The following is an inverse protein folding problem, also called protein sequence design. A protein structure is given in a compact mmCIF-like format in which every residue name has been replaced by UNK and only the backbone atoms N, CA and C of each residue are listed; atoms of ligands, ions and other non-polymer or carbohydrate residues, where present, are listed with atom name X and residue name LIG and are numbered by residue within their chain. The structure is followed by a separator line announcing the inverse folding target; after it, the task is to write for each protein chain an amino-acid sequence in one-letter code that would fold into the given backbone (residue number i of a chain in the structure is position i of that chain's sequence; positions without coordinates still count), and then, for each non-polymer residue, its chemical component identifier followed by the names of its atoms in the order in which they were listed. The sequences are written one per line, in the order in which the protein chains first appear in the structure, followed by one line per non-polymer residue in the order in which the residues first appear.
data_IF_681671632424
#
_entry.id   IF_681671632424
#
_cell.length_a   1.000
_cell.length_b   1.000
_cell.length_c   1.000
_cell.angle_alpha   90.00
_cell.angle_beta   90.00
_cell.angle_gamma   90.00
#
_symmetry.space_group_name_H-M   'P 1'
#
loop_
_entity.id
_entity.type
_entity.pdbx_description
1 polymer ?
#
# COMPACT_ATOMS: atom_id res chain seq x y z
N UNK A 1 19.02 13.39 5.24
CA UNK A 1 18.23 12.56 6.25
C UNK A 1 16.62 13.68 6.32
N UNK A 2 16.61 14.55 6.06
CA UNK A 2 15.39 15.76 6.74
C UNK A 2 14.28 14.88 5.65
N UNK A 3 15.33 15.07 4.02
CA UNK A 3 13.86 14.83 3.39
C UNK A 3 13.97 13.33 2.75
N UNK A 4 14.33 12.50 2.95
CA UNK A 4 13.91 11.03 3.64
C UNK A 4 12.59 10.47 4.20
N UNK A 5 13.48 10.90 5.55
CA UNK A 5 12.28 11.20 6.58
C UNK A 5 10.56 11.99 6.33
N UNK A 6 10.66 13.13 5.14
CA UNK A 6 9.78 13.37 4.79
C UNK A 6 8.85 12.73 3.55
N UNK A 7 9.73 11.97 2.91
CA UNK A 7 9.04 10.44 1.94
C UNK A 7 8.17 9.61 3.06
N UNK A 8 9.11 9.04 4.18
CA UNK A 8 8.33 8.27 4.93
C UNK A 8 7.15 8.83 5.82
N UNK A 9 7.26 9.83 6.22
CA UNK A 9 6.26 10.74 6.81
C UNK A 9 4.96 10.95 5.97
N UNK A 10 5.01 11.18 4.70
CA UNK A 10 4.07 11.12 3.45
C UNK A 10 3.52 9.71 3.34
N UNK A 11 4.25 8.53 3.59
CA UNK A 11 3.85 7.34 3.20
C UNK A 11 2.83 6.52 4.48
N UNK A 12 3.72 7.03 5.48
CA UNK A 12 2.44 6.81 6.75
C UNK A 12 1.13 7.56 7.10
N UNK A 13 1.25 9.07 6.41
CA UNK A 13 -0.33 9.91 5.99
C UNK A 13 -0.93 9.16 5.08
N UNK A 14 -0.91 7.71 4.05
CA UNK A 14 -1.50 7.50 3.06
C UNK A 14 -1.91 6.19 3.96
N UNK A 15 -0.96 5.59 4.83
CA UNK A 15 -1.26 4.46 5.53
C UNK A 15 -2.30 5.00 6.18
N UNK A 16 -2.13 6.11 7.11
CA UNK A 16 -3.19 6.32 8.20
C UNK A 16 -4.78 7.14 7.69
N UNK A 17 -4.80 7.54 6.28
CA UNK A 17 -5.79 7.70 5.21
C UNK A 17 -6.59 6.69 5.27
N UNK A 18 -5.15 5.77 4.66
CA UNK A 18 -6.22 4.24 3.71
C UNK A 18 -7.34 3.37 5.49
N UNK A 19 -6.60 3.29 6.57
CA UNK A 19 -6.77 3.00 8.11
C UNK A 19 -8.43 3.63 7.87
N UNK A 20 -8.11 5.37 7.87
CA UNK A 20 -9.39 6.43 8.09
C UNK A 20 -10.89 6.04 6.96
N UNK A 21 -10.49 5.69 5.92
CA UNK A 21 -11.30 5.46 4.86
C UNK A 21 -11.88 3.91 5.48
N UNK A 22 -10.99 3.30 5.56
CA UNK A 22 -11.50 1.68 5.88
C UNK A 22 -12.12 1.62 7.14
N UNK A 23 -12.05 2.30 7.93
CA UNK A 23 -13.33 2.83 8.75
C UNK A 23 -14.43 3.58 8.72
N UNK A 24 -14.58 3.92 7.60
CA UNK A 24 -15.84 4.89 7.30
C UNK A 24 -15.93 3.86 6.06
N UNK A 25 -15.67 3.03 5.04
CA UNK A 25 -16.02 2.64 4.63
C UNK A 25 -16.07 0.63 5.06
N UNK A 26 -16.89 0.78 6.00
CA UNK A 26 -16.47 -0.88 6.06
C UNK A 26 -17.43 -1.92 5.21
N UNK A 27 -16.77 -1.87 4.48
CA UNK A 27 -17.12 -2.56 3.33
C UNK A 27 -17.10 -4.16 3.91
N UNK A 28 -18.45 -4.19 3.85
CA UNK A 28 -18.91 -5.94 4.01
C UNK A 28 -18.76 -6.09 2.90
N UNK A 29 -17.73 -7.58 3.20
CA UNK A 29 -17.35 -8.26 1.37
C UNK A 29 -18.44 -9.73 1.86
N UNK A 30 -19.53 -9.72 1.00
CA UNK A 30 -20.28 -10.90 0.78
C UNK A 30 -19.90 -11.77 -0.44
N UNK A 31 -19.69 -12.77 -0.50
CA UNK A 31 -19.69 -13.98 -1.49
C UNK A 31 -20.62 -14.95 -1.59
N UNK A 32 -21.30 -14.60 -2.99
CA UNK A 32 -22.03 -15.63 -3.23
C UNK A 32 -22.24 -16.70 -4.81
N UNK A 33 -21.57 -17.91 -4.93
CA UNK A 33 -21.51 -18.37 -6.44
C UNK A 33 -20.13 -17.68 -7.29
N UNK A 34 -19.18 -17.36 -6.55
CA UNK A 34 -18.48 -17.02 -7.40
C UNK A 34 -18.64 -15.16 -7.74
N UNK A 35 -19.66 -14.71 -7.03
CA UNK A 35 -19.84 -13.37 -7.40
C UNK A 35 -19.46 -12.67 -5.67
N UNK A 36 -18.81 -11.20 -5.73
CA UNK A 36 -17.55 -10.61 -4.65
C UNK A 36 -19.24 -9.41 -4.36
N UNK A 37 -20.26 -9.30 -3.28
CA UNK A 37 -20.79 -8.25 -2.95
C UNK A 37 -19.77 -7.50 -2.33
N UNK A 38 -19.91 -5.64 -2.34
CA UNK A 38 -19.34 -4.97 -1.61
C UNK A 38 -20.34 -4.47 -0.54
N UNK A 39 -20.49 -4.26 0.44
CA UNK A 39 -21.64 -3.41 1.12
C UNK A 39 -20.63 -2.42 1.70
N UNK A 40 -21.12 -1.28 2.37
CA UNK A 40 -20.84 -0.26 3.18
C UNK A 40 -21.79 -0.37 4.46
N UNK A 41 -21.53 -0.93 5.02
CA UNK A 41 -22.42 -1.14 6.31
C UNK A 41 -21.95 -0.35 7.28
N UNK A 42 -21.94 0.74 7.11
CA UNK A 42 -21.70 2.02 7.99
C UNK A 42 -23.27 2.55 8.43
N UNK A 43 -23.74 2.26 9.76
CA UNK A 43 -24.76 2.93 10.15
C UNK A 43 -25.02 4.57 10.10
N UNK A 44 -23.51 5.11 9.89
CA UNK A 44 -23.82 6.39 10.00
C UNK A 44 -23.85 6.85 8.37
N UNK A 45 -23.99 6.65 7.60
CA UNK A 45 -24.26 6.88 5.88
C UNK A 45 -25.44 6.50 5.27
N UNK A 46 -26.45 7.17 4.72
CA UNK A 46 -27.05 6.68 3.80
C UNK A 46 -26.79 5.68 2.77
N UNK A 47 -27.57 4.36 2.95
CA UNK A 47 -27.21 3.29 1.80
C UNK A 47 -27.54 4.00 0.81
N UNK A 48 -28.09 4.86 -0.18
CA UNK A 48 -28.76 5.39 -1.33
C UNK A 48 -27.74 6.13 -1.46
N UNK A 49 -27.80 7.04 -2.83
CA UNK A 49 -27.12 7.46 -3.79
C UNK A 49 -25.97 7.20 -3.66
N UNK A 50 -24.94 8.16 -4.07
CA UNK A 50 -23.62 8.66 -4.99
C UNK A 50 -22.49 7.89 -3.55
N UNK A 51 -22.97 7.59 -2.52
CA UNK A 51 -22.06 7.47 -1.13
C UNK A 51 -21.30 6.60 -1.00
N UNK A 52 -21.83 5.56 -1.50
CA UNK A 52 -21.45 3.70 -2.00
C UNK A 52 -20.14 3.70 -2.30
N UNK A 53 -20.11 4.23 -4.20
CA UNK A 53 -19.47 4.81 -5.19
C UNK A 53 -18.12 5.13 -4.77
N UNK A 54 -18.34 6.83 -3.68
CA UNK A 54 -16.98 7.36 -3.33
C UNK A 54 -16.38 7.08 -2.47
N UNK A 55 -17.13 6.13 -1.47
CA UNK A 55 -16.41 5.43 -0.63
C UNK A 55 -15.53 4.36 -1.08
N UNK A 56 -16.17 3.29 -2.37
CA UNK A 56 -14.94 2.58 -3.04
C UNK A 56 -14.07 3.16 -3.86
N UNK A 57 -14.58 4.18 -4.02
CA UNK A 57 -13.68 5.00 -5.31
C UNK A 57 -12.30 5.62 -4.49
N UNK A 58 -12.47 5.97 -3.01
CA UNK A 58 -11.73 6.33 -1.77
C UNK A 58 -10.67 5.03 -1.67
N UNK A 59 -11.25 4.12 -1.48
CA UNK A 59 -10.41 2.59 -0.47
C UNK A 59 -9.93 2.65 -2.26
N UNK A 60 -9.78 2.39 -3.52
CA UNK A 60 -9.03 2.38 -4.64
C UNK A 60 -8.16 3.44 -4.83
N UNK A 61 -8.07 4.06 -5.14
CA UNK A 61 -7.25 5.43 -4.72
C UNK A 61 -6.42 5.47 -3.61
N UNK A 62 -7.09 4.91 -2.15
CA UNK A 62 -5.87 5.30 -1.43
C UNK A 62 -5.33 4.15 -1.09
N UNK A 63 -5.18 2.87 -2.06
CA UNK A 63 -4.85 1.57 -2.30
C UNK A 63 -3.77 1.79 -3.47
N UNK A 64 -4.30 2.71 -4.40
CA UNK A 64 -3.42 2.88 -5.61
C UNK A 64 -2.07 4.12 -4.90
N UNK A 65 -2.41 5.12 -3.88
CA UNK A 65 -1.58 5.77 -3.41
C UNK A 65 -0.10 5.09 -2.60
N UNK A 66 -0.84 4.33 -1.91
CA UNK A 66 0.55 2.80 -1.03
C UNK A 66 1.42 2.37 -2.00
N UNK A 67 1.05 1.86 -3.00
CA UNK A 67 2.04 1.57 -4.45
C UNK A 67 2.65 2.12 -4.70
N UNK A 68 1.75 3.20 -5.24
CA UNK A 68 3.00 4.08 -5.83
C UNK A 68 3.51 5.03 -5.23
N UNK A 69 3.66 5.11 -3.85
CA UNK A 69 4.32 5.77 -2.78
C UNK A 69 5.76 4.66 -2.39
N UNK A 70 5.64 3.37 -2.81
CA UNK A 70 6.41 2.66 -2.32
C UNK A 70 7.57 2.41 -3.55
N UNK A 71 6.79 3.22 -5.32
CA UNK A 71 7.59 3.12 -6.34
C UNK A 71 8.42 4.18 -6.29
N UNK A 72 7.96 5.30 -5.36
CA UNK A 72 8.40 6.63 -5.46
C UNK A 72 9.57 6.23 -4.13
N UNK A 73 9.56 5.76 -3.32
CA UNK A 73 10.53 5.88 -2.20
C UNK A 73 11.53 4.43 -2.98
N UNK A 74 11.74 3.89 -3.87
CA UNK A 74 12.55 2.95 -4.21
C UNK A 74 13.15 4.35 -5.23
N UNK A 75 12.30 4.72 -6.10
CA UNK A 75 13.30 6.14 -6.91
C UNK A 75 14.30 6.59 -5.65
N UNK A 76 13.44 7.53 -4.64
CA UNK A 76 14.45 8.19 -3.97
C UNK A 76 15.52 7.65 -3.64
N UNK A 77 15.59 6.26 -3.29
CA UNK A 77 16.29 5.85 -2.84
C UNK A 77 17.73 4.98 -3.58
N UNK A 78 16.68 5.26 -5.20
CA UNK A 78 18.16 5.24 -5.75
C UNK A 78 18.84 6.62 -6.32
N UNK A 79 18.15 7.89 -6.31
CA UNK A 79 19.10 9.27 -7.00
C UNK A 79 20.24 9.19 -5.16
N UNK A 80 19.58 8.66 -4.07
CA UNK A 80 20.15 9.27 -3.17
C UNK A 80 21.41 7.65 -3.09
N UNK A 81 21.40 7.00 -2.89
CA UNK A 81 22.96 5.77 -3.76
C UNK A 81 23.10 5.77 -4.83
N UNK A 82 22.83 5.44 -5.86
CA UNK A 82 23.71 5.76 -7.04
C UNK A 82 24.05 7.37 -7.66
N UNK A 83 23.22 8.13 -7.23
CA UNK A 83 23.35 9.43 -8.04
C UNK A 83 23.77 10.31 -6.89
N UNK A 84 23.84 9.92 -5.97
CA UNK A 84 24.33 10.80 -4.55
C UNK A 84 23.62 12.46 -4.46
N UNK A 85 22.32 12.41 -4.75
CA UNK A 85 21.88 13.50 -5.25
C UNK A 85 20.61 14.03 -4.29
N UNK A 86 20.48 14.65 -3.52
CA UNK A 86 19.48 15.06 -2.74
C UNK A 86 18.22 15.68 -3.63
N UNK A 87 17.37 15.54 -3.48
CA UNK A 87 15.89 15.59 -3.96
C UNK A 87 15.56 16.98 -2.96
N UNK A 88 15.18 18.25 -3.19
CA UNK A 88 14.53 19.24 -2.35
C UNK A 88 13.06 18.47 -1.72
N UNK A 89 13.20 19.18 -0.51
CA UNK A 89 11.51 18.67 -0.01
C UNK A 89 10.46 18.94 -0.71
N UNK A 90 10.07 20.25 -1.34
CA UNK A 90 9.14 20.61 -2.04
C UNK A 90 8.83 19.75 -3.22
N UNK A 91 9.70 19.29 -3.73
CA UNK A 91 9.73 18.43 -4.90
C UNK A 91 9.18 16.87 -4.62
N UNK A 92 9.66 16.55 -3.42
CA UNK A 92 8.79 15.50 -2.34
C UNK A 92 7.14 15.93 -2.37
N UNK A 93 7.09 16.81 -1.58
CA UNK A 93 6.02 17.13 -1.31
C UNK A 93 4.76 17.68 -2.95
N UNK A 94 5.46 17.73 -4.00
CA UNK A 94 4.66 18.18 -5.43
C UNK A 94 4.66 16.55 -5.83
N UNK A 95 5.87 15.95 -5.47
CA UNK A 95 5.22 14.62 -6.29
C UNK A 95 4.36 13.99 -5.77
N UNK A 96 4.41 13.48 -3.79
CA UNK A 96 2.87 13.31 -3.52
C UNK A 96 1.81 13.75 -3.71
N UNK A 97 1.70 14.99 -3.67
CA UNK A 97 0.31 15.81 -4.50
C UNK A 97 0.34 15.07 -6.13
N UNK A 98 1.03 14.16 -6.73
CA UNK A 98 1.05 14.07 -7.96
C UNK A 98 0.32 12.61 -8.12
N UNK A 99 0.82 11.59 -6.53
CA UNK A 99 -0.06 10.27 -6.58
C UNK A 99 -1.26 10.50 -6.21
N UNK A 100 -1.41 11.71 -5.15
CA UNK A 100 -2.90 11.56 -5.25
C UNK A 100 -4.12 12.04 -6.33
N UNK A 101 -3.36 12.46 -7.51
CA UNK A 101 -4.16 13.30 -8.24
C UNK A 101 -4.48 11.78 -9.33
N UNK A 102 -2.93 11.21 -9.28
CA UNK A 102 -2.73 10.42 -10.41
C UNK A 102 -3.56 8.83 -10.18
N UNK A 103 -3.66 8.38 -8.37
CA UNK A 103 -4.53 7.74 -8.10
C UNK A 103 -5.94 7.71 -8.55
N UNK A 104 -6.34 9.02 -8.23
CA UNK A 104 -7.90 9.35 -8.36
C UNK A 104 -8.35 9.77 -9.69
N UNK A 105 -7.53 9.94 -10.08
CA UNK A 105 -7.88 9.88 -11.73
C UNK A 105 -7.44 8.53 -12.76
N UNK A 106 -6.90 7.38 -12.48
CA UNK A 106 -6.80 6.14 -12.53
C UNK A 106 -7.72 5.16 -11.87
N UNK A 107 -8.16 5.37 -11.02
CA UNK A 107 -9.44 4.47 -10.37
C UNK A 107 -10.62 5.45 -10.21
N UNK A 108 -10.93 6.44 -10.60
CA UNK A 108 -12.10 7.63 -11.02
C UNK A 108 -13.26 6.37 -12.03
N UNK A 109 -12.56 5.56 -13.28
CA UNK A 109 -13.82 4.90 -13.86
C UNK A 109 -13.97 3.73 -12.98
N UNK A 110 -13.26 2.78 -12.19
CA UNK A 110 -13.91 1.50 -11.04
C UNK A 110 -14.97 2.29 -10.50
N UNK A 111 -15.24 3.67 -10.07
CA UNK A 111 -16.64 4.00 -9.54
C UNK A 111 -17.38 4.38 -10.40
N UNK A 112 -17.30 4.67 -11.49
CA UNK A 112 -18.23 4.70 -12.80
C UNK A 112 -18.95 3.58 -13.03
N UNK A 113 -18.21 2.91 -12.97
CA UNK A 113 -18.78 1.13 -13.48
C UNK A 113 -19.54 0.33 -12.37
N UNK A 114 -18.93 0.89 -10.82
CA UNK A 114 -19.97 0.55 -10.05
C UNK A 114 -20.84 0.99 -9.78
N UNK A 115 -20.63 2.17 -9.61
CA UNK A 115 -22.51 3.30 -10.35
C UNK A 115 -23.38 2.52 -11.58
N UNK A 116 -22.46 1.99 -12.33
CA UNK A 116 -23.50 1.91 -13.34
C UNK A 116 -23.98 0.06 -13.19
N UNK A 117 -23.24 -0.69 -12.84
CA UNK A 117 -23.85 -2.15 -12.09
C UNK A 117 -24.31 -1.89 -11.09
N UNK A 118 -24.38 -1.11 -10.36
CA UNK A 118 -25.72 -0.63 -9.39
C UNK A 118 -26.71 -0.50 -10.29
N UNK A 119 -26.88 0.53 -10.68
CA UNK A 119 -28.19 1.08 -11.43
C UNK A 119 -28.72 0.08 -12.10
N UNK A 120 -28.03 -0.62 -13.11
CA UNK A 120 -28.81 -1.45 -13.96
C UNK A 120 -29.23 -2.98 -13.10
N UNK A 121 -28.41 -3.56 -12.17
CA UNK A 121 -29.13 -4.49 -11.57
C UNK A 121 -29.96 -3.98 -10.67
N UNK A 122 -30.25 -2.53 -10.10
CA UNK A 122 -31.54 -2.18 -9.32
C UNK A 122 -32.89 -2.45 -10.05
N UNK A 123 -32.22 -2.15 -10.94
CA UNK A 123 -33.45 -2.56 -12.56
C UNK A 123 -33.95 -4.15 -13.10
N UNK A 124 -33.38 -4.64 -12.59
CA UNK A 124 -33.04 -6.19 -13.39
C UNK A 124 -33.64 -7.09 -12.51
N UNK A 125 -33.24 -7.04 -10.72
CA UNK A 125 -33.73 -7.92 -9.79
C UNK A 125 -35.37 -7.50 -8.78
N UNK A 126 -35.80 -8.59 -8.87
CA UNK A 126 -37.35 -8.54 -7.67
C UNK A 126 -37.32 -9.22 -6.77
N UNK A 127 -35.62 -9.25 -5.86
CA UNK A 127 -35.17 -9.69 -4.65
C UNK A 127 -35.20 -8.49 -3.13
N UNK A 128 -36.02 -8.71 -2.80
CA UNK A 128 -36.27 -6.97 -2.15
C UNK A 128 -35.30 -7.14 -0.96
N UNK A 129 -34.74 -8.59 -0.41
CA UNK A 129 -33.47 -8.46 0.17
C UNK A 129 -32.18 -7.56 -0.37
N UNK A 130 -32.16 -7.39 -1.52
CA UNK A 130 -31.34 -6.58 -2.48
C UNK A 130 -31.64 -5.09 -2.24
N UNK A 131 -32.51 -4.74 -2.27
CA UNK A 131 -33.45 -3.62 -2.23
C UNK A 131 -33.24 -2.69 -0.86
N UNK A 132 -33.06 -3.40 0.39
CA UNK A 132 -32.86 -2.76 1.53
C UNK A 132 -31.65 -3.44 2.03
N UNK A 133 -30.61 -3.62 1.34
CA UNK A 133 -29.17 -3.73 2.04
C UNK A 133 -28.95 -2.86 0.31
N UNK A 134 -27.89 -2.03 0.67
CA UNK A 134 -26.84 -1.40 -0.90
C UNK A 134 -25.87 -2.63 -1.00
N UNK A 135 -25.96 -3.55 -1.06
CA UNK A 135 -25.42 -4.76 -1.64
C UNK A 135 -25.00 -4.30 -3.28
N UNK A 136 -23.96 -3.38 -3.74
CA UNK A 136 -23.43 -3.82 -4.96
C UNK A 136 -22.73 -4.90 -5.20
N UNK A 137 -23.46 -5.69 -6.34
CA UNK A 137 -22.30 -7.22 -6.95
C UNK A 137 -21.16 -6.36 -7.54
N UNK A 138 -19.79 -6.96 -7.12
CA UNK A 138 -19.12 -6.88 -8.52
C UNK A 138 -19.16 -8.25 -9.08
N UNK A 139 -19.36 -8.19 -10.12
CA UNK A 139 -19.46 -9.33 -11.21
C UNK A 139 -18.01 -9.82 -11.88
N UNK A 140 -17.33 -10.38 -10.94
CA UNK A 140 -15.96 -10.31 -11.60
C UNK A 140 -15.77 -10.69 -12.72
N UNK A 141 -16.84 -10.68 -13.98
CA UNK A 141 -16.61 -11.31 -15.26
C UNK A 141 -16.23 -10.36 -15.98
N UNK A 142 -16.58 -8.76 -15.53
CA UNK A 142 -15.94 -7.75 -16.36
C UNK A 142 -14.56 -7.54 -16.30
N UNK A 143 -13.87 -6.93 -17.74
CA UNK A 143 -12.29 -6.93 -18.12
C UNK A 143 -11.54 -6.09 -17.39
N UNK A 144 -12.39 -4.84 -16.62
CA UNK A 144 -12.09 -4.08 -15.41
C UNK A 144 -11.13 -4.59 -14.21
N UNK A 145 -11.43 -6.07 -13.71
CA UNK A 145 -11.17 -6.22 -12.75
C UNK A 145 -9.69 -7.33 -13.17
N UNK A 146 -9.91 -7.59 -14.49
CA UNK A 146 -8.22 -8.13 -14.96
C UNK A 146 -7.34 -6.47 -15.13
N UNK A 147 -8.02 -5.57 -15.63
CA UNK A 147 -6.88 -4.66 -15.21
C UNK A 147 -6.57 -4.34 -13.98
N UNK A 148 -7.55 -4.10 -12.80
CA UNK A 148 -6.78 -3.92 -11.51
C UNK A 148 -5.78 -4.71 -11.25
N UNK A 149 -6.31 -6.25 -11.33
CA UNK A 149 -5.05 -7.11 -11.28
C UNK A 149 -3.49 -6.96 -11.49
N UNK A 150 -4.01 -7.09 -12.64
CA UNK A 150 -2.37 -7.02 -14.11
C UNK A 150 -1.74 -4.93 -13.60
N UNK A 151 -2.74 -4.18 -13.26
CA UNK A 151 -2.13 -3.02 -13.00
C UNK A 151 -1.52 -2.39 -11.49
N UNK A 152 -2.00 -3.69 -10.74
CA UNK A 152 -1.08 -3.73 -8.95
C UNK A 152 -0.26 -4.68 -9.26
N UNK A 153 -0.43 -5.66 -9.96
CA UNK A 153 0.44 -6.81 -10.01
C UNK A 153 2.24 -5.92 -10.87
N UNK A 154 1.40 -5.34 -11.97
CA UNK A 154 2.26 -4.95 -13.02
C UNK A 154 3.29 -3.85 -11.68
N UNK A 155 2.72 -2.60 -11.17
CA UNK A 155 3.04 -1.65 -10.35
C UNK A 155 4.13 -2.34 -9.30
N UNK A 156 3.60 -3.51 -8.74
CA UNK A 156 4.29 -4.44 -7.73
C UNK A 156 5.68 -5.05 -7.94
N UNK A 157 5.51 -5.45 -9.77
CA UNK A 157 6.76 -6.16 -10.25
C UNK A 157 7.61 -5.00 -10.70
N UNK A 158 7.35 -4.04 -11.06
CA UNK A 158 8.07 -2.92 -11.39
C UNK A 158 8.69 -2.29 -10.08
N UNK A 159 8.05 -2.05 -9.13
CA UNK A 159 8.91 -1.73 -8.01
C UNK A 159 9.81 -2.74 -7.08
N UNK A 160 9.52 -3.88 -6.99
CA UNK A 160 10.09 -4.85 -7.02
C UNK A 160 11.69 -5.10 -7.69
N UNK A 161 11.89 -5.14 -8.96
CA UNK A 161 12.54 -4.89 -9.64
C UNK A 161 13.57 -3.79 -9.92
N UNK A 162 12.93 -2.40 -9.50
CA UNK A 162 13.55 -1.15 -9.05
C UNK A 162 14.34 -1.91 -7.91
N UNK A 163 13.71 -2.16 -6.89
CA UNK A 163 14.43 -2.62 -5.15
C UNK A 163 16.04 -3.74 -5.95
N UNK A 164 15.70 -4.84 -6.58
CA UNK A 164 16.26 -5.52 -7.18
C UNK A 164 17.78 -5.11 -7.78
N UNK A 165 17.57 -4.17 -8.59
CA UNK A 165 18.49 -3.29 -9.46
C UNK A 165 19.01 -2.74 -8.06
N UNK A 166 18.41 -1.75 -6.82
CA UNK A 166 19.36 -1.09 -5.56
C UNK A 166 20.17 -1.54 -4.75
N UNK A 167 19.61 -3.30 -4.77
CA UNK A 167 20.42 -4.21 -4.13
C UNK A 167 21.67 -4.57 -4.97
N UNK A 168 21.67 -4.72 -6.32
CA UNK A 168 22.94 -4.92 -6.97
C UNK A 168 23.51 -4.04 -7.30
N UNK A 169 23.47 -2.75 -7.11
CA UNK A 169 24.24 -1.78 -6.78
C UNK A 169 24.89 -1.82 -5.23
N UNK A 170 23.94 -2.20 -4.56
CA UNK A 170 24.72 -1.76 -3.49
C UNK A 170 26.14 -3.09 -2.78
N UNK A 171 25.22 -4.34 -3.51
CA UNK A 171 26.35 -5.17 -3.33
C UNK A 171 27.64 -4.79 -4.26
N UNK A 172 27.60 -4.33 -5.61
CA UNK A 172 29.20 -3.63 -6.14
C UNK A 172 29.53 -3.04 -5.24
N UNK A 173 28.91 -1.97 -4.89
CA UNK A 173 29.53 -1.13 -3.80
C UNK A 173 30.44 -1.23 -2.95
N UNK A 174 29.45 -2.45 -1.93
CA UNK A 174 29.82 -3.26 -0.68
C UNK A 174 31.59 -4.10 -2.18
N UNK A 175 31.31 -4.49 -2.95
CA UNK A 175 32.37 -5.49 -3.29
C UNK A 175 33.48 -4.14 -3.58
N UNK A 176 33.30 -3.35 -4.20
CA UNK A 176 34.48 -2.37 -4.60
C UNK A 176 35.10 -1.93 -3.45
N UNK A 177 34.16 -1.59 -2.40
CA UNK A 177 34.66 -1.09 -1.17
C UNK A 177 35.24 -1.79 -0.21
N UNK A 178 35.22 -3.00 -0.51
CA UNK A 178 36.22 -4.35 0.46
C UNK A 178 37.58 -4.17 -0.50
N UNK A 179 37.87 -4.07 -1.71
CA UNK A 179 38.55 -4.45 -2.79
C UNK A 179 39.35 -3.14 -2.69
N UNK A 180 39.31 -1.98 -2.13
CA UNK A 180 39.71 -0.55 -2.20
C UNK A 180 39.62 -0.04 -0.75
N UNK A 181 39.82 -0.68 0.54
CA UNK A 181 39.42 -0.36 1.66
C UNK A 181 40.74 0.48 2.39
N UNK A 182 41.69 -0.06 1.72
CA UNK A 182 42.71 0.62 2.07
C UNK A 182 43.03 1.50 2.11
N UNK A 183 42.53 2.06 0.87
CA UNK A 183 42.13 4.01 0.20
C UNK A 183 40.88 4.73 1.33
N UNK A 184 40.28 3.74 1.93
CA UNK A 184 38.99 4.64 2.81
C UNK A 184 39.43 4.72 4.16
N UNK A 185 39.11 5.82 4.69
CA UNK A 185 39.08 5.85 6.15
C UNK A 185 38.21 5.08 6.62
N UNK A 186 38.78 4.30 8.26
CA UNK A 186 37.67 3.53 8.79
C UNK A 186 35.98 4.11 9.25
N UNK A 187 36.12 5.54 9.53
CA UNK A 187 34.73 5.91 9.81
C UNK A 187 34.11 6.04 8.33
N UNK A 188 34.45 6.28 7.38
CA UNK A 188 33.62 6.29 6.16
C UNK A 188 33.14 4.55 5.58
N UNK A 189 34.41 3.67 5.60
CA UNK A 189 33.28 2.09 5.90
C UNK A 189 32.65 2.06 6.63
N UNK A 190 32.65 2.51 7.93
CA UNK A 190 31.46 2.33 8.94
C UNK A 190 30.56 3.21 8.62
N UNK A 191 30.23 4.39 7.86
CA UNK A 191 28.89 5.20 7.07
C UNK A 191 28.40 4.20 6.15
N UNK A 192 29.29 3.72 5.25
CA UNK A 192 28.89 2.79 4.16
C UNK A 192 27.98 1.53 4.55
N UNK A 193 28.71 0.69 5.49
CA UNK A 193 28.62 -0.24 6.05
C UNK A 193 26.95 0.01 6.86
N UNK A 194 27.02 1.14 7.26
CA UNK A 194 25.25 1.29 7.77
C UNK A 194 24.59 1.70 7.06
N UNK A 195 25.02 2.48 6.03
CA UNK A 195 24.04 2.42 4.94
C UNK A 195 23.83 1.65 4.38
N UNK A 196 24.48 1.02 3.67
CA UNK A 196 24.02 -0.58 3.07
C UNK A 196 22.93 -1.59 4.02
N UNK A 197 23.09 -1.19 5.22
CA UNK A 197 22.33 -2.29 6.16
C UNK A 197 21.26 -1.62 6.48
N UNK A 198 21.05 -0.48 6.58
CA UNK A 198 19.87 0.38 6.74
C UNK A 198 18.40 -0.18 5.20
N UNK A 199 19.71 0.54 4.25
CA UNK A 199 18.84 0.24 2.81
C UNK A 199 18.43 -1.04 2.90
N UNK A 200 19.10 -2.21 3.04
CA UNK A 200 18.79 -3.87 3.45
C UNK A 200 17.72 -4.41 3.47
N UNK A 201 17.37 -3.62 5.12
CA UNK A 201 16.50 -3.95 5.76
C UNK A 201 15.22 -3.11 5.46
N UNK A 202 15.25 -1.81 4.71
CA UNK A 202 14.07 -1.04 4.11
C UNK A 202 13.43 -1.73 3.12
N UNK A 203 14.43 -2.81 2.43
CA UNK A 203 14.13 -3.77 1.28
C UNK A 203 12.61 -4.82 1.61
N UNK A 204 12.90 -5.25 2.71
CA UNK A 204 11.48 -6.02 3.68
C UNK A 204 10.16 -5.27 3.13
N UNK A 205 9.63 -3.98 3.22
CA UNK A 205 8.74 -3.20 2.99
C UNK A 205 7.93 -3.93 1.87
N UNK A 206 8.73 -3.38 0.89
CA UNK A 206 8.33 -3.61 -0.65
C UNK A 206 8.13 -5.13 -0.77
N UNK A 207 8.97 -6.24 -0.48
CA UNK A 207 8.80 -7.15 -0.51
C UNK A 207 7.63 -8.02 0.23
N UNK A 208 7.47 -7.57 1.33
CA UNK A 208 6.01 -7.73 2.02
C UNK A 208 5.01 -7.56 1.17
N UNK A 209 5.01 -6.32 0.62
CA UNK A 209 3.89 -5.97 0.25
C UNK A 209 3.58 -6.50 -1.41
N UNK A 210 4.52 -6.96 -1.87
CA UNK A 210 4.54 -7.77 -2.93
C UNK A 210 3.90 -9.04 -2.51
N UNK A 211 4.10 -9.78 -1.31
CA UNK A 211 3.79 -11.07 -1.10
C UNK A 211 2.30 -10.96 -0.58
N UNK A 212 1.91 -9.80 0.21
CA UNK A 212 0.16 -9.33 0.26
C UNK A 212 -0.52 -9.42 -0.78
N UNK A 213 -0.34 -8.53 -1.87
CA UNK A 213 -0.81 -8.09 -3.48
C UNK A 213 -0.65 -9.57 -3.80
N UNK A 214 0.20 -10.61 -3.96
CA UNK A 214 0.30 -11.69 -5.22
C UNK A 214 -0.68 -12.69 -4.52
N UNK A 215 -0.37 -12.73 -2.47
CA UNK A 215 -1.59 -13.63 -1.91
C UNK A 215 -2.74 -12.76 -2.45
N UNK A 216 -3.22 -12.09 -2.31
CA UNK A 216 -4.88 -11.44 -2.48
C UNK A 216 -4.91 -12.11 -3.88
N UNK A 217 -4.20 -11.49 -4.83
CA UNK A 217 -4.18 -11.41 -6.43
C UNK A 217 -4.91 -13.13 -6.68
N UNK A 218 -3.94 -14.33 -6.02
CA UNK A 218 -4.12 -15.51 -6.04
C UNK A 218 -5.64 -15.72 -4.93
N UNK A 219 -5.64 -15.63 -3.97
CA UNK A 219 -6.70 -15.70 -3.24
C UNK A 219 -7.97 -15.55 -3.88
N UNK A 220 -8.08 -14.46 -4.47
CA UNK A 220 -9.63 -13.99 -5.31
C UNK A 220 -9.71 -15.05 -6.67
N UNK A 221 -8.29 -15.08 -7.39
CA UNK A 221 -8.40 -16.57 -8.50
C UNK A 221 -9.00 -17.72 -7.99
N UNK A 222 -8.10 -18.03 -6.92
CA UNK A 222 -8.45 -19.47 -6.63
C UNK A 222 -9.78 -19.39 -5.38
N UNK A 223 -10.26 -18.32 -5.03
CA UNK A 223 -11.54 -18.73 -4.16
C UNK A 223 -12.60 -17.94 -5.19
N UNK A 224 -12.95 -17.35 -5.98
CA UNK A 224 -13.71 -17.74 -7.37
C UNK A 224 -14.02 -19.02 -7.92
N UNK A 225 -12.78 -19.97 -8.13
CA UNK A 225 -12.99 -21.23 -8.24
C UNK A 225 -13.04 -22.35 -7.69
N UNK A 226 -13.13 -21.91 -6.65
CA UNK A 226 -13.63 -23.28 -5.48
C UNK A 226 -13.82 -23.03 -4.17
N UNK A 227 -13.69 -21.59 -3.61
CA UNK A 227 -14.25 -21.12 -2.02
C UNK A 227 -14.16 -19.99 -2.13
N UNK A 228 -15.40 -19.42 -1.45
CA UNK A 228 -15.97 -17.77 -1.32
C UNK A 228 -15.09 -17.52 -0.02
N UNK A 229 -14.51 -17.93 0.99
CA UNK A 229 -14.04 -17.91 2.47
C UNK A 229 -12.34 -17.36 1.70
N UNK A 230 -11.62 -18.32 0.90
CA UNK A 230 -10.58 -17.84 0.23
C UNK A 230 -10.19 -15.78 -0.07
N UNK A 231 -11.36 -16.10 -0.83
CA UNK A 231 -11.72 -14.39 -1.47
C UNK A 231 -11.51 -13.92 0.02
N UNK A 232 -12.43 -14.07 1.04
CA UNK A 232 -12.62 -12.92 2.43
C UNK A 232 -11.33 -13.15 3.54
N UNK A 233 -10.78 -13.98 3.19
CA UNK A 233 -9.54 -14.24 3.91
C UNK A 233 -8.39 -13.39 3.13
N UNK A 234 -8.20 -13.24 1.90
CA UNK A 234 -7.42 -12.88 0.86
C UNK A 234 -7.74 -11.21 0.87
N UNK A 235 -8.95 -10.56 0.99
CA UNK A 235 -8.73 -9.41 1.19
C UNK A 235 -8.80 -8.56 2.57
N UNK A 236 -9.07 -9.49 3.21
CA UNK A 236 -8.53 -9.37 5.24
C UNK A 236 -7.25 -9.24 4.74
N UNK A 237 -6.57 -10.16 4.75
CA UNK A 237 -4.85 -10.12 4.24
C UNK A 237 -4.20 -8.48 3.69
N UNK A 238 -4.82 -8.28 2.67
CA UNK A 238 -4.69 -6.81 2.27
C UNK A 238 -4.41 -5.73 3.06
N UNK A 239 -5.50 -5.69 3.87
CA UNK A 239 -6.04 -4.46 5.10
C UNK A 239 -4.67 -4.65 6.05
N UNK A 240 -3.98 -5.44 5.99
CA UNK A 240 -3.19 -5.34 7.31
C UNK A 240 -1.57 -4.87 6.49
N UNK A 241 -1.73 -4.18 4.97
CA UNK A 241 -0.45 -3.34 4.85
C UNK A 241 -0.64 -2.15 5.07
N UNK A 242 -1.47 -1.60 5.75
CA UNK A 242 -1.46 -0.46 6.38
C UNK A 242 -0.68 -0.38 7.56
N UNK A 243 -0.69 -1.58 8.65
CA UNK A 243 -0.41 -1.84 9.81
C UNK A 243 1.43 -2.08 9.73
N UNK A 244 1.47 -3.41 8.51
CA UNK A 244 2.48 -3.81 8.98
C UNK A 244 3.82 -3.08 8.24
N UNK A 245 3.50 -2.09 7.21
CA UNK A 245 4.36 -0.85 6.81
C UNK A 245 4.98 0.12 7.82
N UNK A 246 4.47 0.98 8.76
CA UNK A 246 4.63 1.27 9.87
C UNK A 246 5.35 0.53 10.62
N UNK A 247 4.95 -0.89 10.94
CA UNK A 247 6.00 -1.63 12.11
C UNK A 247 7.01 -2.24 11.54
N UNK A 248 7.07 -2.86 10.15
CA UNK A 248 8.16 -3.10 9.41
C UNK A 248 9.09 -2.19 9.42
N UNK A 249 9.21 -0.93 9.37
CA UNK A 249 9.78 0.52 8.94
C UNK A 249 10.57 0.38 10.30
N UNK A 250 9.69 0.93 11.51
CA UNK A 250 10.00 1.19 13.01
C UNK A 250 11.49 -0.36 13.70
N UNK A 251 10.63 -1.45 13.64
CA UNK A 251 11.72 -2.24 13.45
C UNK A 251 12.87 -2.66 12.78
N UNK A 252 12.96 -1.94 11.71
CA UNK A 252 14.16 -1.93 10.34
C UNK A 252 14.70 -0.92 10.50
N UNK A 253 14.79 0.20 11.28
CA UNK A 253 15.25 1.57 11.29
C UNK A 253 15.84 1.95 12.67
N UNK A 254 17.06 1.78 13.00
CA UNK A 254 17.27 1.85 15.02
C UNK A 254 16.77 3.19 14.82
N UNK A 255 17.26 4.36 14.44
CA UNK A 255 16.53 5.78 14.86
C UNK A 255 15.22 5.78 14.96
N UNK A 256 14.16 5.40 14.36
CA UNK A 256 12.88 5.05 14.40
C UNK A 256 12.28 4.37 15.66
N UNK A 257 12.98 3.73 16.17
CA UNK A 257 13.04 1.77 16.77
C UNK A 257 13.08 2.49 18.50
N UNK A 258 14.64 3.97 18.37
CA UNK A 258 15.01 4.25 19.17
C UNK A 258 14.14 5.18 20.04
N UNK A 259 13.47 6.22 19.35
CA UNK A 259 12.47 6.95 19.57
C UNK A 259 11.24 6.73 19.67
N UNK A 260 10.52 4.94 19.16
CA UNK A 260 9.35 4.57 19.69
C UNK A 260 9.98 4.24 21.08
N UNK A 261 10.50 3.15 21.10
CA UNK A 261 10.65 2.85 22.58
C UNK A 261 11.40 3.16 23.56
N UNK A 262 12.56 4.90 23.44
CA UNK A 262 12.68 5.40 24.62
C UNK A 262 11.00 6.19 24.87
N UNK A 263 10.66 6.75 23.94
CA UNK A 263 8.85 7.61 24.31
C UNK A 263 7.83 6.81 25.77
N UNK A 264 8.02 5.09 24.55
CA UNK A 264 6.84 4.39 25.63
C UNK A 264 7.53 3.89 26.66
N UNK A 265 9.30 3.77 26.46
CA UNK A 265 9.23 3.13 27.66
C UNK A 265 9.32 4.20 29.20
N UNK A 266 9.43 5.44 28.53
CA UNK A 266 9.23 6.73 29.40
C UNK A 266 7.50 6.99 29.92
N UNK A 267 7.24 6.51 28.73
CA UNK A 267 5.58 6.58 29.43
C UNK A 267 5.13 5.42 30.61
N UNK A 268 5.43 4.33 30.42
CA UNK A 268 5.52 3.17 31.33
C UNK A 268 5.82 3.43 32.59
N UNK A 269 6.89 4.65 32.69
CA UNK A 269 7.19 4.65 34.28
C UNK A 269 6.57 5.77 34.72
N UNK A 270 5.45 6.71 34.04
CA UNK A 270 4.59 7.69 34.33
C UNK A 270 3.84 6.97 34.30
N UNK A 271 2.87 5.70 33.85
CA UNK A 271 1.76 5.61 34.46
C UNK A 271 1.98 4.33 35.37
N UNK A 272 3.29 3.81 36.15
CA UNK A 272 3.39 3.29 37.46
C UNK A 272 3.49 4.15 38.44
N UNK A 273 4.28 5.38 38.60
CA UNK A 273 4.29 6.24 39.48
C UNK A 273 2.82 7.30 39.95
#
# INVERSE_FOLDING_TARGET
MKTYSSVLFQTCTIDLLMAFVFCFTLIQIETNGGKIYLRSANPFFPSTGYFPCIAIWLYWTTLECIFLSMFVQAVFRYYHIVRYTTIPSYKTWLLHLMIYAISGFITAPYAFNFWETRYNNALADIDPWKYETSLASFRSQNLANYTVIVYFGGLVLITTFCDGILVFCIYKIKKCLKNTSTMYSKQTLRMHKELNRKTYYQLAVPVFSFFVVWFNSTGIILGLLANDGIVLISMMVMQYIIVFNPLITIFTIRAYREVFFKRNGSAVVRATT
#
